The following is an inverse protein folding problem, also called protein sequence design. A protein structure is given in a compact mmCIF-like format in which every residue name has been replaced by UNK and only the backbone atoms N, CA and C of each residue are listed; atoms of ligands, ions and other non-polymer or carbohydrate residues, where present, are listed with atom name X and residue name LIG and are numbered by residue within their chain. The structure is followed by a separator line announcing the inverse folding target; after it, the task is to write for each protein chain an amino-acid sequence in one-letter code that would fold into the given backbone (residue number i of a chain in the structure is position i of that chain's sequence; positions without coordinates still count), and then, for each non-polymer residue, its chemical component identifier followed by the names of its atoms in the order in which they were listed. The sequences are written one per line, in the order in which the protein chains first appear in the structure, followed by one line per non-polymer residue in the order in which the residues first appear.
data_IF_876458253203
#
_entry.id   IF_876458253203
#
_cell.length_a   1.000
_cell.length_b   1.000
_cell.length_c   1.000
_cell.angle_alpha   90.00
_cell.angle_beta   90.00
_cell.angle_gamma   90.00
#
_symmetry.space_group_name_H-M   'P 1'
#
loop_
_entity.id
_entity.type
_entity.pdbx_description
1 polymer ?
#
# COMPACT_ATOMS: atom_id res chain seq x y z
N UNK A 1 1.57 9.82 -2.42
CA UNK A 1 1.77 8.87 -2.39
C UNK A 1 3.26 8.86 -1.64
N UNK A 2 3.16 7.63 -0.42
CA UNK A 2 4.52 7.47 -0.30
C UNK A 2 5.20 6.40 -0.65
N UNK A 3 6.81 6.68 -0.79
CA UNK A 3 7.28 5.44 -0.87
C UNK A 3 7.86 4.41 0.69
N UNK A 4 8.02 3.15 0.71
CA UNK A 4 8.35 2.30 1.35
C UNK A 4 9.00 1.09 0.67
N UNK A 5 9.73 0.72 1.88
CA UNK A 5 10.68 -0.22 1.73
C UNK A 5 10.10 -1.81 1.21
N UNK A 6 9.52 -1.99 1.93
CA UNK A 6 8.24 -3.47 1.67
C UNK A 6 6.89 -2.91 1.90
N UNK A 7 6.18 -2.92 0.97
CA UNK A 7 4.59 -3.02 0.54
C UNK A 7 4.13 -4.23 1.35
N UNK A 8 4.70 -5.46 1.57
CA UNK A 8 3.58 -6.40 2.27
C UNK A 8 3.70 -6.24 3.89
N UNK A 9 4.49 -5.96 4.09
CA UNK A 9 5.20 -5.79 5.68
C UNK A 9 4.40 -4.36 6.45
N UNK A 10 3.62 -3.42 5.57
CA UNK A 10 3.47 -2.08 5.90
C UNK A 10 2.47 -2.19 5.74
N UNK A 11 1.31 -2.90 4.45
CA UNK A 11 0.15 -3.48 4.50
C UNK A 11 -0.43 -4.45 5.95
N UNK A 12 0.73 -5.34 6.25
CA UNK A 12 -0.10 -6.12 7.43
C UNK A 12 0.03 -5.12 8.76
N UNK A 13 1.24 -4.22 8.64
CA UNK A 13 0.88 -3.64 9.78
C UNK A 13 -0.27 -2.51 10.09
N UNK A 14 -0.73 -2.12 9.09
CA UNK A 14 -1.43 -0.86 8.74
C UNK A 14 -2.76 -1.52 8.70
N UNK A 15 -3.13 -3.13 8.07
CA UNK A 15 -4.29 -3.64 9.01
C UNK A 15 -4.53 -4.11 10.26
N UNK A 16 -3.66 -3.99 11.09
CA UNK A 16 -3.79 -4.13 12.44
C UNK A 16 -4.19 -2.78 13.20
N UNK A 17 -3.86 -2.13 12.33
CA UNK A 17 -4.51 -0.56 12.55
C UNK A 17 -5.82 -0.31 12.16
N UNK A 18 -6.35 -1.59 11.48
CA UNK A 18 -7.56 -0.75 11.17
C UNK A 18 -7.61 0.02 9.49
N UNK A 19 -6.16 -0.15 8.96
CA UNK A 19 -6.40 0.34 7.17
C UNK A 19 -7.27 -0.80 6.36
N UNK A 20 -7.80 -0.54 5.29
CA UNK A 20 -8.81 -1.46 5.02
C UNK A 20 -7.99 -1.36 3.01
N UNK A 21 -7.62 -1.95 2.15
CA UNK A 21 -7.10 -1.76 0.75
C UNK A 21 -8.59 -1.60 -0.05
N UNK A 22 -8.40 -0.42 -0.54
CA UNK A 22 -9.19 -0.01 -1.98
C UNK A 22 -9.27 -1.01 -2.92
N UNK A 23 -7.87 -1.33 -3.64
CA UNK A 23 -8.23 -2.05 -4.66
C UNK A 23 -8.68 -3.62 -3.67
N UNK A 24 -9.03 -4.43 -4.68
CA UNK A 24 -9.00 -6.29 -4.20
C UNK A 24 -7.43 -6.43 -4.33
N UNK A 25 -6.24 -5.87 -4.92
CA UNK A 25 -5.28 -5.98 -5.07
C UNK A 25 -3.93 -5.09 -4.61
N UNK A 26 -2.98 -5.69 -4.49
CA UNK A 26 -1.48 -4.33 -5.07
C UNK A 26 -1.24 -4.81 -6.52
N UNK A 27 -1.06 -3.80 -7.07
CA UNK A 27 -0.73 -3.74 -8.38
C UNK A 27 1.15 -3.23 -8.76
N UNK A 28 1.23 -4.11 -9.86
CA UNK A 28 2.86 -4.08 -10.28
C UNK A 28 2.57 -2.99 -11.39
N UNK A 29 3.61 -2.37 -11.49
CA UNK A 29 4.17 -1.74 -12.80
C UNK A 29 5.01 -1.99 -13.52
N UNK A 30 5.06 -2.73 -14.51
CA UNK A 30 6.71 -3.00 -14.81
C UNK A 30 7.40 -3.77 -13.97
N UNK A 31 8.56 -3.87 -14.04
CA UNK A 31 9.20 -4.27 -13.24
C UNK A 31 10.01 -2.76 -12.37
N UNK A 32 9.67 -1.64 -12.92
CA UNK A 32 9.91 -0.45 -11.33
C UNK A 32 9.10 -0.30 -10.43
N UNK A 33 7.79 -0.73 -9.73
CA UNK A 33 7.16 -0.92 -8.68
C UNK A 33 5.59 -1.64 -8.39
N UNK A 34 5.55 -1.47 -7.21
CA UNK A 34 4.59 -2.40 -6.40
C UNK A 34 3.64 -1.21 -5.86
N UNK A 35 2.64 -0.93 -6.09
CA UNK A 35 1.49 -0.36 -5.42
C UNK A 35 0.26 -0.41 -4.70
N UNK A 36 -0.44 0.19 -4.16
CA UNK A 36 -2.11 0.19 -3.54
C UNK A 36 -2.51 1.50 -3.29
N UNK A 37 -3.53 1.57 -2.63
CA UNK A 37 -4.58 2.70 -2.24
C UNK A 37 -4.98 1.66 -0.89
N UNK A 38 -4.52 2.94 0.16
CA UNK A 38 -5.32 1.79 1.44
C UNK A 38 -6.24 3.48 2.02
N UNK A 39 -7.31 2.90 2.77
CA UNK A 39 -7.76 3.87 3.62
C UNK A 39 -7.64 3.53 4.64
N UNK A 40 -7.33 4.64 5.70
CA UNK A 40 -7.41 4.33 7.33
C UNK A 40 -8.27 4.55 7.97
N UNK A 41 -8.05 4.82 9.27
CA UNK A 41 -9.13 4.53 10.03
C UNK A 41 -10.19 5.20 9.87
N UNK A 42 -10.18 6.49 10.00
CA UNK A 42 -10.42 8.06 9.49
C UNK A 42 -11.54 8.21 8.08
N UNK A 43 -11.49 7.14 7.49
CA UNK A 43 -11.44 7.14 6.10
C UNK A 43 -10.43 7.46 4.52
N UNK A 44 -9.58 8.12 5.02
CA UNK A 44 -8.12 9.02 4.39
C UNK A 44 -8.17 7.91 3.23
N UNK A 45 -8.16 8.37 2.20
CA UNK A 45 -7.17 7.67 0.94
C UNK A 45 -5.68 7.92 1.06
N UNK A 46 -5.06 6.66 1.26
CA UNK A 46 -3.78 7.09 1.27
C UNK A 46 -3.09 6.21 0.10
N UNK A 47 -2.13 6.60 -0.90
CA UNK A 47 -1.44 5.70 -1.98
C UNK A 47 0.32 5.41 -1.09
N UNK A 48 0.07 3.79 -1.34
CA UNK A 48 1.53 3.03 -1.05
C UNK A 48 2.80 2.63 -2.22
N UNK A 49 4.19 2.79 -2.60
CA UNK A 49 4.58 2.05 -3.26
C UNK A 49 5.66 1.78 -2.51
N UNK A 50 6.10 0.64 -3.69
CA UNK A 50 7.55 -0.18 -3.45
C UNK A 50 8.45 -0.04 -4.66
N UNK A 51 9.73 0.58 -4.60
CA UNK A 51 10.27 0.67 -5.96
C UNK A 51 10.95 -1.25 -5.68
N UNK A 52 10.65 -1.10 -7.25
CA UNK A 52 11.51 -2.96 -7.59
C UNK A 52 13.08 -2.39 -8.10
N UNK A 53 14.17 -3.16 -7.74
CA UNK A 53 15.37 -3.43 -7.65
C UNK A 53 15.62 -3.63 -9.85
#
# INVERSE_FOLDING_TARGET
MFSVDDLDETLTRLARHGAELVSSEVVRYEDAYRLCYVRGPAGLLLGLAEELP
#
